data_IF_778958994709
#
_entry.id   IF_778958994709
#
_cell.length_a   1.000
_cell.length_b   1.000
_cell.length_c   1.000
_cell.angle_alpha   90.00
_cell.angle_beta   90.00
_cell.angle_gamma   90.00
#
_symmetry.space_group_name_H-M   'P 1'
#
loop_
_entity.id
_entity.type
_entity.pdbx_description
1 polymer ?
#
# COMPACT_ATOMS: atom_id res chain seq x y z
N UNK A 1 -3.72 -18.14 -15.58
CA UNK A 1 -2.97 -17.57 -16.58
C UNK A 1 -3.95 -16.95 -17.82
N UNK A 2 -3.41 -16.33 -18.33
CA UNK A 2 -4.00 -15.47 -19.14
C UNK A 2 -3.98 -15.90 -20.65
N UNK A 3 -4.82 -16.86 -21.23
CA UNK A 3 -4.76 -17.06 -22.66
C UNK A 3 -4.42 -16.66 -23.80
N UNK A 4 -4.72 -14.81 -23.60
CA UNK A 4 -4.52 -14.00 -24.99
C UNK A 4 -3.26 -13.85 -24.96
N UNK A 5 -2.86 -13.46 -23.72
CA UNK A 5 -0.82 -12.76 -23.46
C UNK A 5 0.03 -13.54 -22.79
N UNK A 6 -0.67 -14.64 -22.29
CA UNK A 6 0.43 -15.70 -22.16
C UNK A 6 0.83 -15.43 -20.72
N UNK A 7 0.25 -13.86 -19.84
CA UNK A 7 0.98 -13.43 -18.61
C UNK A 7 0.16 -14.29 -17.41
N UNK A 8 0.89 -13.92 -16.58
CA UNK A 8 0.27 -14.59 -15.29
C UNK A 8 0.03 -13.71 -13.97
N UNK A 9 -0.67 -14.44 -12.82
CA UNK A 9 -0.72 -13.85 -11.60
C UNK A 9 -0.61 -15.14 -10.34
N UNK A 10 0.42 -14.76 -9.71
CA UNK A 10 0.43 -15.61 -8.45
C UNK A 10 0.22 -14.83 -6.92
N UNK A 11 -1.00 -15.17 -6.93
CA UNK A 11 -1.50 -15.11 -5.04
C UNK A 11 -1.60 -16.13 -4.39
N UNK A 12 -1.83 -15.83 -3.19
CA UNK A 12 -2.33 -16.10 -2.15
C UNK A 12 -3.91 -16.43 -1.44
N UNK A 13 -4.68 -17.37 -0.95
CA UNK A 13 -5.72 -17.49 -0.15
C UNK A 13 -5.13 -18.53 0.69
N UNK A 14 -6.18 -18.49 1.91
CA UNK A 14 -7.31 -19.51 3.11
C UNK A 14 -8.59 -19.25 3.23
N UNK A 15 -9.19 -18.72 1.69
CA UNK A 15 -9.98 -19.10 1.09
C UNK A 15 -10.30 -20.12 0.10
N UNK A 16 -11.68 -20.62 -0.23
CA UNK A 16 -11.89 -21.42 -1.50
C UNK A 16 -10.96 -20.76 -2.78
N UNK A 17 -10.58 -21.09 -4.00
CA UNK A 17 -9.96 -20.95 -5.29
C UNK A 17 -11.20 -19.89 -5.34
N UNK A 18 -12.48 -20.82 -5.91
CA UNK A 18 -14.18 -19.83 -6.30
C UNK A 18 -13.66 -18.76 -5.92
N UNK A 19 -14.08 -18.20 -4.47
CA UNK A 19 -13.82 -17.46 -3.70
C UNK A 19 -13.58 -15.83 -4.04
N UNK A 20 -11.88 -16.81 -3.89
CA UNK A 20 -11.03 -15.74 -4.38
C UNK A 20 -10.92 -15.42 -5.57
N UNK A 21 -11.50 -16.14 -6.75
CA UNK A 21 -11.47 -15.69 -8.27
C UNK A 21 -12.98 -14.64 -8.22
N UNK A 22 -13.72 -14.90 -7.63
CA UNK A 22 -14.49 -14.03 -7.80
C UNK A 22 -14.71 -12.85 -7.27
N UNK A 23 -13.80 -12.37 -6.34
CA UNK A 23 -13.07 -11.24 -5.92
C UNK A 23 -12.13 -10.87 -6.95
N UNK A 24 -11.20 -11.32 -7.12
CA UNK A 24 -10.36 -10.49 -8.32
C UNK A 24 -11.16 -9.64 -9.48
N UNK A 25 -12.55 -10.71 -10.06
CA UNK A 25 -13.45 -9.94 -11.15
C UNK A 25 -14.25 -8.94 -9.82
N UNK A 26 -14.65 -8.42 -9.15
CA UNK A 26 -15.04 -7.83 -8.65
C UNK A 26 -14.65 -6.47 -8.73
N UNK A 27 -15.32 -5.17 -8.75
CA UNK A 27 -15.28 -3.77 -9.41
C UNK A 27 -14.27 -3.76 -8.11
N UNK A 28 -14.44 -3.67 -6.55
CA UNK A 28 -13.53 -3.39 -5.47
C UNK A 28 -12.52 -4.32 -5.06
N UNK A 29 -12.12 -5.02 -6.62
CA UNK A 29 -10.69 -5.88 -6.39
C UNK A 29 -9.71 -4.48 -6.43
N UNK A 30 -8.78 -4.87 -5.28
CA UNK A 30 -7.41 -3.77 -5.17
C UNK A 30 -6.45 -4.51 -5.74
N UNK A 31 -6.39 -5.97 -6.70
CA UNK A 31 -5.77 -6.17 -7.78
C UNK A 31 -5.67 -5.70 -8.73
N UNK A 32 -5.86 -4.07 -9.06
CA UNK A 32 -6.25 -3.24 -10.36
C UNK A 32 -5.12 -3.85 -11.69
N UNK A 33 -4.28 -4.10 -11.50
CA UNK A 33 -4.01 -4.66 -12.75
C UNK A 33 -4.57 -5.99 -13.21
N UNK A 34 -4.28 -7.05 -12.61
CA UNK A 34 -5.34 -8.11 -12.64
C UNK A 34 -6.91 -7.63 -13.25
N UNK A 35 -7.46 -7.40 -12.38
CA UNK A 35 -8.99 -6.91 -12.73
C UNK A 35 -8.88 -6.07 -14.30
N UNK A 36 -8.08 -4.85 -14.22
CA UNK A 36 -8.41 -4.57 -15.66
C UNK A 36 -7.85 -5.15 -16.86
N UNK A 37 -6.89 -6.55 -16.78
CA UNK A 37 -6.70 -7.30 -16.85
C UNK A 37 -8.30 -8.43 -17.76
N UNK A 38 -8.83 -8.54 -16.51
CA UNK A 38 -9.55 -9.21 -16.94
C UNK A 38 -10.80 -8.80 -17.51
N UNK A 39 -10.75 -7.28 -17.23
CA UNK A 39 -12.04 -6.60 -17.91
C UNK A 39 -11.81 -6.46 -19.56
N UNK A 40 -10.47 -6.76 -19.89
CA UNK A 40 -10.12 -6.60 -21.03
C UNK A 40 -10.16 -7.77 -21.83
N UNK A 41 -9.49 -8.49 -21.44
CA UNK A 41 -9.34 -9.84 -22.29
C UNK A 41 -11.05 -11.04 -21.96
N UNK A 42 -11.53 -10.56 -20.74
CA UNK A 42 -12.63 -11.80 -20.46
C UNK A 42 -12.57 -12.30 -19.58
N UNK A 43 -13.21 -12.50 -18.60
CA UNK A 43 -12.62 -13.82 -17.48
C UNK A 43 -12.88 -15.34 -17.90
N UNK A 44 -13.38 -15.88 -19.00
CA UNK A 44 -13.20 -16.54 -19.80
C UNK A 44 -11.67 -17.19 -20.41
N UNK A 45 -11.39 -16.36 -20.63
CA UNK A 45 -9.81 -16.78 -21.16
C UNK A 45 -8.30 -16.39 -20.22
N UNK A 46 -9.63 -16.63 -18.52
CA UNK A 46 -8.42 -17.01 -17.48
C UNK A 46 -8.41 -18.19 -17.55
N UNK A 47 -7.58 -19.14 -17.04
CA UNK A 47 -7.24 -20.49 -16.39
C UNK A 47 -7.03 -20.09 -14.95
N UNK A 48 -7.51 -20.76 -13.57
CA UNK A 48 -7.42 -20.12 -12.23
C UNK A 48 -7.05 -21.92 -12.06
N UNK A 49 -6.14 -21.96 -10.80
CA UNK A 49 -5.85 -23.50 -10.32
C UNK A 49 -4.64 -23.08 -9.22
N UNK A 50 -5.05 -24.41 -8.37
CA UNK A 50 -4.11 -24.22 -7.00
C UNK A 50 -2.97 -25.04 -7.42
N UNK A 51 -1.87 -24.25 -7.27
CA UNK A 51 -0.49 -25.15 -7.35
C UNK A 51 0.29 -25.17 -6.28
N UNK A 52 -0.26 -24.79 -4.80
CA UNK A 52 0.53 -25.08 -4.02
C UNK A 52 -0.50 -25.08 -2.70
N UNK A 53 -0.53 -25.79 -1.65
CA UNK A 53 -1.16 -25.65 -0.05
C UNK A 53 0.08 -25.85 0.86
N UNK A 54 -0.25 -24.35 1.52
CA UNK A 54 0.52 -24.17 3.14
C UNK A 54 -0.02 -25.07 4.05
N UNK A 55 0.35 -25.12 5.24
CA UNK A 55 0.07 -25.54 6.70
C UNK A 55 -0.17 -24.25 7.03
N UNK A 56 1.11 -23.52 6.97
CA UNK A 56 1.15 -22.26 7.48
C UNK A 56 1.20 -20.88 6.76
N UNK A 57 0.79 -19.82 7.31
CA UNK A 57 1.14 -18.25 6.75
C UNK A 57 2.54 -18.10 6.33
N UNK A 58 3.59 -18.82 7.30
CA UNK A 58 4.71 -18.10 6.65
C UNK A 58 5.30 -18.93 5.94
N UNK A 59 4.80 -20.06 5.66
CA UNK A 59 5.37 -21.01 4.45
C UNK A 59 4.28 -20.36 3.03
N UNK A 60 3.18 -19.98 3.55
CA UNK A 60 2.64 -19.51 2.10
C UNK A 60 2.75 -17.84 1.57
N UNK A 61 3.46 -17.56 2.93
CA UNK A 61 4.11 -15.86 2.17
C UNK A 61 4.87 -16.17 1.62
N UNK A 62 5.85 -17.46 1.71
CA UNK A 62 7.42 -17.62 1.53
C UNK A 62 6.97 -18.15 0.07
N UNK A 63 6.15 -19.18 -0.03
CA UNK A 63 5.61 -19.73 -1.56
C UNK A 63 5.62 -18.84 -2.37
N UNK A 64 3.90 -17.85 -2.21
CA UNK A 64 3.83 -16.12 -2.93
C UNK A 64 4.86 -16.11 -3.43
N UNK A 65 5.75 -15.65 -3.21
CA UNK A 65 7.30 -15.15 -3.31
C UNK A 65 8.23 -15.88 -4.76
N UNK A 66 8.63 -16.80 -3.97
CA UNK A 66 8.58 -17.91 -5.11
C UNK A 66 8.25 -18.32 -6.17
N UNK A 67 7.03 -18.74 -6.10
CA UNK A 67 6.49 -18.67 -7.32
C UNK A 67 6.15 -17.30 -8.32
N UNK A 68 6.36 -15.99 -7.37
CA UNK A 68 6.00 -14.95 -8.36
C UNK A 68 7.44 -14.74 -8.50
N UNK A 69 8.29 -14.99 -8.80
CA UNK A 69 10.06 -14.99 -8.91
C UNK A 69 9.84 -16.11 -9.82
N UNK A 70 9.96 -17.31 -9.65
CA UNK A 70 9.89 -18.58 -10.36
C UNK A 70 8.97 -18.48 -12.16
N UNK A 71 7.73 -17.86 -11.90
CA UNK A 71 7.25 -17.82 -13.46
C UNK A 71 6.92 -16.54 -13.55
N UNK A 72 8.35 -15.83 -13.16
CA UNK A 72 8.53 -14.32 -13.81
C UNK A 72 6.62 -13.55 -13.95
N UNK A 73 5.98 -12.97 -12.76
CA UNK A 73 4.84 -12.94 -13.05
C UNK A 73 4.77 -11.44 -12.95
N UNK A 74 5.73 -10.64 -12.16
CA UNK A 74 6.00 -9.66 -11.72
C UNK A 74 5.65 -8.51 -13.06
N UNK A 75 4.87 -7.15 -13.41
CA UNK A 75 4.86 -6.50 -13.89
C UNK A 75 6.47 -5.96 -14.62
N UNK A 76 6.42 -6.08 -16.25
CA UNK A 76 5.62 -5.72 -16.82
C UNK A 76 5.29 -7.68 -17.54
N UNK A 77 6.27 -8.16 -17.10
CA UNK A 77 5.76 -9.99 -17.54
C UNK A 77 4.81 -10.88 -17.22
N UNK A 78 4.57 -10.18 -15.80
CA UNK A 78 2.77 -10.75 -15.42
C UNK A 78 1.91 -9.73 -14.71
N UNK A 79 0.75 -9.94 -13.92
CA UNK A 79 -0.04 -9.02 -13.44
C UNK A 79 0.45 -8.52 -11.87
N UNK A 80 1.55 -9.52 -10.93
CA UNK A 80 1.58 -9.10 -10.03
C UNK A 80 2.33 -7.56 -9.81
N UNK A 81 1.89 -6.78 -9.12
CA UNK A 81 2.27 -5.38 -9.03
C UNK A 81 3.28 -5.31 -7.66
N UNK A 82 3.46 -6.35 -7.35
CA UNK A 82 4.19 -6.59 -6.05
C UNK A 82 5.01 -7.91 -5.80
N UNK A 83 6.33 -7.99 -5.10
CA UNK A 83 6.78 -9.32 -4.71
C UNK A 83 6.09 -10.25 -4.32
N UNK A 84 5.37 -9.96 -3.41
CA UNK A 84 4.46 -10.61 -2.57
C UNK A 84 4.73 -11.04 -0.87
N UNK A 85 4.27 -11.51 -0.01
CA UNK A 85 4.51 -12.11 1.33
C UNK A 85 3.84 -11.23 2.30
N UNK A 86 4.77 -10.98 3.33
CA UNK A 86 4.15 -9.90 4.22
C UNK A 86 4.74 -8.31 3.87
N UNK A 87 5.51 -8.22 3.42
CA UNK A 87 6.47 -7.21 3.10
C UNK A 87 6.81 -6.87 1.86
N UNK A 88 5.62 -6.77 0.56
CA UNK A 88 6.00 -6.67 -0.71
C UNK A 88 6.54 -5.27 -0.98
N UNK A 89 7.38 -5.63 -2.23
CA UNK A 89 8.21 -4.56 -2.73
C UNK A 89 7.34 -4.13 -3.96
N UNK A 90 6.90 -3.14 -4.64
CA UNK A 90 6.93 -3.18 -5.72
C UNK A 90 7.38 -2.97 -7.23
N UNK A 91 7.16 -3.31 -8.36
CA UNK A 91 7.47 -3.58 -9.31
C UNK A 91 8.01 -2.47 -10.05
N UNK A 92 9.38 -2.78 -10.74
CA UNK A 92 9.99 -1.25 -11.36
C UNK A 92 9.22 -0.57 -12.10
N UNK A 93 8.09 -1.31 -13.02
CA UNK A 93 7.08 -0.24 -13.47
C UNK A 93 6.63 0.21 -12.54
N UNK A 94 6.04 -0.35 -11.49
CA UNK A 94 5.05 0.85 -10.56
C UNK A 94 5.44 1.86 -10.20
N UNK A 95 6.93 1.23 -10.02
CA UNK A 95 7.68 2.66 -9.00
C UNK A 95 8.46 3.60 -9.88
N UNK A 96 8.19 3.15 -11.61
CA UNK A 96 8.94 4.30 -12.63
C UNK A 96 7.04 5.38 -12.77
N UNK A 97 6.17 4.78 -12.50
CA UNK A 97 4.68 4.60 -12.81
C UNK A 97 4.66 6.13 -11.94
N UNK A 98 4.51 5.58 -10.63
CA UNK A 98 4.66 6.45 -9.39
C UNK A 98 5.78 7.61 -9.33
N UNK A 99 6.44 7.40 -9.88
CA UNK A 99 7.79 8.41 -9.83
C UNK A 99 7.30 9.77 -10.66
N UNK A 100 6.76 9.44 -12.14
CA UNK A 100 6.30 9.91 -13.03
C UNK A 100 5.19 10.79 -12.77
N UNK A 101 4.47 10.24 -11.88
CA UNK A 101 2.93 11.17 -11.52
C UNK A 101 3.09 11.93 -10.86
N UNK A 102 4.26 12.05 -10.25
CA UNK A 102 5.10 13.00 -8.81
C UNK A 102 5.74 13.76 -9.59
N UNK A 103 6.54 13.53 -10.66
CA UNK A 103 7.55 14.80 -11.23
C UNK A 103 6.48 16.01 -11.87
N UNK A 104 7.33 17.08 -10.66
CA UNK A 104 6.82 18.61 -11.10
C UNK A 104 5.51 18.97 -10.60
N UNK A 105 4.86 18.30 -9.57
CA UNK A 105 3.52 18.44 -8.54
C UNK A 105 4.14 18.93 -7.07
N UNK A 106 4.49 20.08 -7.35
CA UNK A 106 4.75 20.11 -5.38
C UNK A 106 3.55 19.97 -4.73
N UNK A 107 4.14 19.48 -3.18
CA UNK A 107 3.35 19.20 -2.42
C UNK A 107 2.77 20.58 -2.04
N UNK A 108 1.22 20.17 -1.76
CA UNK A 108 0.34 20.96 -1.29
C UNK A 108 0.65 21.92 -0.03
N UNK A 109 1.62 21.65 0.77
CA UNK A 109 2.38 22.74 1.79
C UNK A 109 3.59 23.44 1.45
N UNK A 110 3.72 23.41 -0.04
CA UNK A 110 5.46 23.66 -0.74
C UNK A 110 5.26 25.09 -0.22
N UNK A 111 5.90 25.91 0.48
CA UNK A 111 5.98 26.99 0.86
C UNK A 111 5.39 27.80 1.84
N UNK A 112 4.48 27.10 2.37
CA UNK A 112 3.43 27.08 3.61
C UNK A 112 4.26 27.09 4.73
N UNK A 113 4.23 27.76 5.70
CA UNK A 113 4.60 28.34 7.36
C UNK A 113 3.48 27.37 8.29
N UNK A 114 4.67 26.98 9.58
CA UNK A 114 3.33 26.24 10.33
C UNK A 114 2.30 27.04 10.39
N UNK A 115 2.59 28.32 10.67
CA UNK A 115 1.63 29.07 10.95
C UNK A 115 0.37 29.70 10.26
N UNK A 116 0.74 29.14 8.85
CA UNK A 116 -0.72 29.00 8.29
C UNK A 116 -1.89 28.38 8.10
N UNK A 117 -2.89 28.75 8.02
CA UNK A 117 -4.40 28.83 9.43
C UNK A 117 -4.56 27.47 8.39
N UNK A 118 -4.36 26.94 7.39
CA UNK A 118 -4.38 25.68 6.14
C UNK A 118 -3.53 24.51 7.46
N UNK A 119 -2.28 25.21 7.57
CA UNK A 119 -1.37 24.17 7.83
C UNK A 119 -1.65 23.40 9.60
N UNK A 120 -2.44 24.81 9.93
CA UNK A 120 -2.64 24.63 11.99
C UNK A 120 -4.42 24.16 11.58
N UNK A 121 -5.11 24.11 10.74
CA UNK A 121 -6.54 23.35 10.55
C UNK A 121 -6.21 21.86 10.42
N UNK A 122 -5.34 21.52 9.79
CA UNK A 122 -4.66 20.33 9.37
C UNK A 122 -4.20 19.34 10.29
N UNK A 123 -3.26 20.21 11.32
CA UNK A 123 -2.70 19.71 12.67
C UNK A 123 -3.54 19.04 13.63
N UNK A 124 -4.45 20.46 13.69
CA UNK A 124 -5.92 20.31 14.83
C UNK A 124 -6.79 18.91 14.34
N UNK A 125 -6.90 18.71 13.18
CA UNK A 125 -7.72 17.51 12.68
C UNK A 125 -7.31 16.07 12.82
N UNK A 126 -5.95 16.03 13.38
CA UNK A 126 -5.23 14.57 13.55
C UNK A 126 -5.95 14.15 12.29
N UNK A 127 -6.05 14.29 11.13
CA UNK A 127 -5.97 13.31 10.08
C UNK A 127 -4.85 12.84 9.67
N UNK A 128 -4.43 11.53 9.98
CA UNK A 128 -3.02 10.77 9.93
C UNK A 128 -2.48 10.46 8.28
N UNK A 129 -3.38 11.42 7.49
CA UNK A 129 -2.63 10.76 6.06
C UNK A 129 -1.62 11.85 5.37
N UNK A 130 -0.23 10.72 6.11
CA UNK A 130 1.17 11.30 5.35
C UNK A 130 1.90 12.52 4.77
N UNK A 131 1.41 13.61 6.25
CA UNK A 131 2.65 14.61 5.89
C UNK A 131 4.02 14.22 5.28
N UNK A 132 4.19 14.89 4.09
CA UNK A 132 5.84 14.30 3.20
C UNK A 132 6.44 15.58 4.30
N UNK A 133 6.91 14.93 5.71
CA UNK A 133 7.55 16.12 6.09
C UNK A 133 7.64 15.36 7.73
N UNK A 134 7.98 14.10 7.57
CA UNK A 134 7.69 13.28 9.28
C UNK A 134 8.86 14.19 10.45
N UNK A 135 10.04 14.76 9.65
CA UNK A 135 10.47 15.74 10.97
C UNK A 135 9.94 16.96 11.53
N UNK A 136 8.89 17.69 10.85
CA UNK A 136 8.07 18.51 11.31
C UNK A 136 7.15 18.17 12.18
N UNK A 137 6.59 17.21 12.27
CA UNK A 137 5.22 16.35 13.02
C UNK A 137 5.95 15.75 14.46
N UNK A 138 7.66 15.57 14.03
CA UNK A 138 7.98 14.84 15.25
C UNK A 138 8.12 16.03 16.19
N UNK A 139 8.67 16.87 15.58
CA UNK A 139 8.96 18.04 16.66
C UNK A 139 7.86 18.87 16.99
N UNK A 140 6.41 18.77 16.21
CA UNK A 140 5.84 19.31 17.00
C UNK A 140 5.03 18.71 17.74
N UNK A 141 5.01 17.41 18.14
CA UNK A 141 4.63 16.39 18.80
C UNK A 141 5.54 16.27 20.22
N UNK A 142 6.97 16.50 19.84
CA UNK A 142 7.92 16.96 20.85
C UNK A 142 7.69 18.04 21.68
N UNK A 143 7.45 18.86 21.07
CA UNK A 143 6.72 20.25 21.59
C UNK A 143 5.86 20.25 22.15
N UNK A 144 4.53 19.96 21.84
CA UNK A 144 3.62 19.65 22.64
C UNK A 144 3.31 18.79 23.89
N UNK A 145 4.72 17.93 23.63
CA UNK A 145 4.40 17.11 24.95
C UNK A 145 5.21 17.58 26.34
N UNK A 146 6.35 18.72 25.59
CA UNK A 146 7.18 19.50 26.34
C UNK A 146 6.44 20.62 27.25
N UNK A 147 5.40 21.27 26.41
CA UNK A 147 4.68 22.14 27.03
C UNK A 147 3.49 21.69 27.93
N UNK A 148 3.10 20.05 27.51
CA UNK A 148 1.94 19.72 28.57
C UNK A 148 2.90 19.64 30.13
N UNK A 149 4.26 19.03 30.11
CA UNK A 149 4.73 18.58 31.21
C UNK A 149 5.00 20.08 31.86
N UNK A 150 5.16 20.55 31.44
CA UNK A 150 5.70 22.17 32.14
C UNK A 150 4.21 23.02 33.05
N UNK A 151 3.39 22.62 31.93
CA UNK A 151 2.01 23.18 32.79
C UNK A 151 1.50 21.91 34.04
N UNK A 152 1.93 20.96 33.89
CA UNK A 152 1.43 20.19 34.97
C UNK A 152 2.49 20.45 36.02
N UNK A 153 3.81 20.43 35.86
CA UNK A 153 4.45 21.23 37.01
C UNK A 153 4.18 22.36 37.45
N UNK A 154 3.88 23.43 36.67
CA UNK A 154 3.35 24.54 37.17
C UNK A 154 2.05 24.35 38.35
N UNK A 155 1.15 23.54 38.02
CA UNK A 155 0.34 23.23 38.76
C UNK A 155 0.37 22.73 40.44
N UNK A 156 1.18 22.21 39.78
CA UNK A 156 2.12 21.26 41.48
C UNK A 156 2.37 22.21 42.55
N UNK A 157 2.99 23.10 41.55
CA UNK A 157 4.06 24.18 42.29
C UNK A 157 2.90 25.29 42.95
N UNK A 158 2.05 25.34 42.58
CA UNK A 158 1.07 26.00 42.92
C UNK A 158 -0.40 26.09 43.64
N UNK A 159 -0.31 24.53 44.26
CA UNK A 159 -1.44 23.71 45.11
C UNK A 159 -0.82 23.74 46.61
N UNK A 160 0.36 24.83 47.50
CA UNK A 160 0.46 24.92 48.48
C UNK A 160 -0.08 25.98 49.34
#
# INVERSE_FOLDING_TARGET
MNKIDGKQYIGQTIQSLKRRWAFHICKRSGCVYLKNAIKLHGKENFTIEEIYRAETLEELNRKEQEFIIKYNTLAPNGYNLTTGGERPKFSEETIQKMSFSKKGKPAWNKGLTKEDSRVQSYIRSGESHHFSGKKLLIDLHYQKTLLLISEMDLKSVTSK
#
